data_IF_776623784399
#
_entry.id   IF_776623784399
#
_cell.length_a   1.000
_cell.length_b   1.000
_cell.length_c   1.000
_cell.angle_alpha   90.00
_cell.angle_beta   90.00
_cell.angle_gamma   90.00
#
_symmetry.space_group_name_H-M   'P 1'
#
loop_
_entity.id
_entity.type
_entity.pdbx_description
1 polymer ?
#
# COMPACT_ATOMS: atom_id res chain seq x y z
N UNK A 1 -7.56 -9.37 16.65
CA UNK A 1 -7.51 -8.08 14.83
C UNK A 1 -9.19 -8.94 14.93
N UNK A 2 -10.14 -7.42 14.39
CA UNK A 2 -11.40 -8.13 13.55
C UNK A 2 -10.72 -9.08 12.23
N UNK A 3 -12.06 -9.56 12.34
CA UNK A 3 -11.73 -10.45 11.12
C UNK A 3 -12.44 -10.30 9.70
N UNK A 4 -12.12 -10.67 8.70
CA UNK A 4 -12.49 -9.45 7.30
C UNK A 4 -14.20 -8.99 7.03
N UNK A 5 -14.67 -10.26 7.32
CA UNK A 5 -15.88 -10.38 7.60
C UNK A 5 -17.20 -8.96 8.39
N UNK A 6 -16.52 -9.21 9.41
CA UNK A 6 -16.80 -8.17 10.46
C UNK A 6 -16.67 -7.19 9.88
N UNK A 7 -15.19 -6.24 9.31
CA UNK A 7 -14.92 -5.23 9.14
C UNK A 7 -15.41 -5.02 7.68
N UNK A 8 -16.36 -5.85 6.85
CA UNK A 8 -16.71 -5.41 5.70
C UNK A 8 -17.88 -5.10 5.61
N UNK A 9 -18.57 -5.96 6.59
CA UNK A 9 -20.20 -5.02 7.15
C UNK A 9 -20.07 -3.86 7.62
N UNK A 10 -18.79 -3.30 8.41
CA UNK A 10 -19.32 -2.40 8.87
C UNK A 10 -18.70 -1.16 7.94
N UNK A 11 -17.97 -1.57 7.07
CA UNK A 11 -17.89 -0.43 5.75
C UNK A 11 -19.19 -0.49 4.62
N UNK A 12 -19.99 -1.32 4.59
CA UNK A 12 -20.68 -1.25 3.97
C UNK A 12 -21.63 -0.90 4.83
N UNK A 13 -22.52 -0.96 6.10
CA UNK A 13 -23.37 -0.27 7.65
C UNK A 13 -22.81 1.55 6.86
N UNK A 14 -21.71 1.82 7.08
CA UNK A 14 -21.56 3.10 7.08
C UNK A 14 -21.31 3.45 5.71
N UNK A 15 -21.58 3.29 4.56
CA UNK A 15 -21.23 4.14 3.25
C UNK A 15 -22.86 3.53 2.85
N UNK A 16 -23.63 3.03 3.45
CA UNK A 16 -25.50 2.45 2.90
C UNK A 16 -26.26 3.74 3.85
N UNK A 17 -25.35 4.13 4.87
CA UNK A 17 -26.03 5.27 5.39
C UNK A 17 -26.32 6.70 4.84
N UNK A 18 -25.77 7.14 4.16
CA UNK A 18 -25.16 7.98 3.53
C UNK A 18 -25.00 7.82 1.57
N UNK A 19 -26.41 8.57 0.92
CA UNK A 19 -26.30 8.10 -0.59
C UNK A 19 -25.23 8.88 -1.09
N UNK A 20 -24.65 9.78 -1.00
CA UNK A 20 -23.21 10.62 -1.12
C UNK A 20 -22.30 10.08 -0.95
N UNK A 21 -22.20 9.46 0.01
CA UNK A 21 -21.01 8.32 0.41
C UNK A 21 -20.90 7.18 -0.44
N UNK A 22 -22.02 6.33 -0.50
CA UNK A 22 -22.38 5.19 -1.26
C UNK A 22 -22.09 5.47 -2.91
N UNK A 23 -22.71 6.88 -3.61
CA UNK A 23 -22.05 6.85 -4.52
C UNK A 23 -20.85 7.09 -4.78
N UNK A 24 -20.05 7.65 -3.60
CA UNK A 24 -18.43 7.82 -3.96
C UNK A 24 -17.73 6.73 -3.91
N UNK A 25 -18.31 5.52 -2.66
CA UNK A 25 -17.63 4.17 -2.73
C UNK A 25 -17.97 3.16 -4.13
N UNK A 26 -19.05 3.40 -4.66
CA UNK A 26 -19.62 2.91 -6.11
C UNK A 26 -18.98 3.30 -7.15
N UNK A 27 -18.45 4.63 -7.04
CA UNK A 27 -17.45 4.88 -7.99
C UNK A 27 -15.93 3.90 -7.98
N UNK A 28 -15.70 4.33 -6.93
CA UNK A 28 -14.26 3.73 -6.23
C UNK A 28 -14.75 1.68 -6.87
N UNK A 29 -15.55 0.97 -6.56
CA UNK A 29 -15.87 -0.23 -7.14
C UNK A 29 -15.94 -0.36 -8.76
N UNK A 30 -16.29 0.85 -9.31
CA UNK A 30 -16.32 1.00 -10.73
C UNK A 30 -15.12 1.08 -11.10
N UNK A 31 -13.76 1.72 -10.90
CA UNK A 31 -12.87 1.90 -10.82
C UNK A 31 -11.88 0.98 -11.00
N UNK A 32 -11.97 -0.10 -9.97
CA UNK A 32 -11.62 -1.14 -9.84
C UNK A 32 -11.91 -2.18 -10.43
N UNK A 33 -12.74 -2.63 -10.83
CA UNK A 33 -13.21 -3.41 -12.18
C UNK A 33 -12.32 -2.84 -13.73
N UNK A 34 -12.45 -1.42 -14.09
CA UNK A 34 -11.79 -0.75 -14.88
C UNK A 34 -10.25 -0.89 -14.87
N UNK A 35 -9.79 -0.89 -13.53
CA UNK A 35 -8.02 -1.43 -13.30
C UNK A 35 -8.29 -2.80 -13.50
N UNK A 36 -8.89 -4.06 -12.98
CA UNK A 36 -8.79 -5.29 -12.90
C UNK A 36 -8.75 -5.77 -14.62
N UNK A 37 -9.49 -5.24 -15.41
CA UNK A 37 -9.43 -5.12 -16.78
C UNK A 37 -8.15 -4.77 -17.58
N UNK A 38 -7.74 -3.67 -17.40
CA UNK A 38 -6.53 -3.11 -17.54
C UNK A 38 -5.21 -4.20 -16.96
N UNK A 39 -4.85 -4.36 -16.24
CA UNK A 39 -4.21 -5.74 -16.02
C UNK A 39 -4.29 -7.32 -16.36
N UNK A 40 -5.24 -7.60 -16.55
CA UNK A 40 -5.83 -8.77 -17.22
C UNK A 40 -5.31 -8.47 -18.68
N UNK A 41 -5.60 -7.31 -19.43
CA UNK A 41 -4.75 -7.36 -20.98
C UNK A 41 -3.29 -6.63 -20.76
N UNK A 42 -2.73 -6.25 -19.79
CA UNK A 42 -1.79 -6.21 -19.74
C UNK A 42 -0.61 -7.17 -19.60
N UNK A 43 -1.11 -8.21 -19.11
CA UNK A 43 -0.67 -10.00 -18.85
C UNK A 43 -0.63 -10.60 -20.35
N UNK A 44 -1.34 -10.59 -21.36
CA UNK A 44 -1.30 -10.80 -22.63
C UNK A 44 0.02 -10.56 -22.82
N UNK A 45 0.76 -11.59 -23.69
CA UNK A 45 1.84 -11.42 -23.87
C UNK A 45 2.55 -12.73 -24.52
N UNK A 46 3.81 -12.42 -25.56
CA UNK A 46 4.68 -13.50 -26.32
C UNK A 46 4.42 -14.52 -25.75
N UNK A 47 4.49 -15.09 -24.35
CA UNK A 47 3.99 -16.24 -24.04
C UNK A 47 2.69 -16.85 -23.58
N UNK A 48 1.48 -16.36 -23.78
CA UNK A 48 0.85 -16.71 -23.46
C UNK A 48 0.26 -17.29 -24.28
N UNK A 49 -0.93 -18.60 -24.55
CA UNK A 49 -0.91 -19.13 -25.61
C UNK A 49 -2.19 -18.86 -26.21
N UNK A 50 -2.11 -19.19 -27.25
CA UNK A 50 -2.68 -18.47 -28.96
C UNK A 50 -4.11 -18.99 -28.44
N UNK A 51 -4.59 -19.83 -27.95
CA UNK A 51 -5.32 -20.58 -28.02
C UNK A 51 -6.50 -19.88 -26.45
N UNK A 52 -5.78 -19.22 -26.01
CA UNK A 52 -6.05 -18.56 -24.50
C UNK A 52 -6.93 -16.92 -24.68
N UNK A 53 -6.19 -16.35 -25.78
CA UNK A 53 -6.01 -14.80 -25.79
C UNK A 53 -7.55 -14.41 -26.19
N UNK A 54 -8.29 -14.70 -26.91
CA UNK A 54 -9.69 -14.52 -26.92
C UNK A 54 -10.67 -14.58 -25.66
N UNK A 55 -10.26 -15.97 -24.87
CA UNK A 55 -11.13 -16.07 -23.61
C UNK A 55 -10.38 -15.07 -22.92
N UNK A 56 -9.40 -14.88 -22.71
CA UNK A 56 -8.84 -13.61 -21.87
C UNK A 56 -8.98 -11.95 -22.17
N UNK A 57 -9.31 -11.87 -23.49
CA UNK A 57 -9.87 -10.93 -23.63
C UNK A 57 -11.55 -10.49 -23.64
N UNK A 58 -12.35 -11.83 -23.40
CA UNK A 58 -13.99 -12.17 -23.13
C UNK A 58 -14.13 -11.41 -21.75
N UNK A 59 -12.60 -11.87 -20.58
CA UNK A 59 -12.60 -11.61 -19.29
C UNK A 59 -12.82 -10.27 -18.91
N UNK A 60 -11.51 -9.27 -19.56
CA UNK A 60 -11.68 -7.93 -19.34
C UNK A 60 -12.58 -7.09 -20.23
N UNK A 61 -13.82 -7.74 -21.26
CA UNK A 61 -14.38 -7.08 -21.60
C UNK A 61 -15.90 -7.41 -20.53
N UNK A 62 -15.48 -8.34 -19.70
CA UNK A 62 -16.82 -8.27 -18.38
C UNK A 62 -16.51 -7.25 -18.03
N UNK A 63 -15.17 -7.14 -16.98
CA UNK A 63 -14.59 -6.09 -16.10
C UNK A 63 -15.31 -4.69 -16.86
N UNK A 64 -14.94 -4.30 -17.97
CA UNK A 64 -15.61 -3.10 -18.71
C UNK A 64 -16.91 -2.83 -18.53
N UNK A 65 -17.16 -3.55 -18.57
CA UNK A 65 -19.00 -4.27 -18.50
C UNK A 65 -19.17 -4.09 -16.84
N UNK A 66 -18.69 -4.73 -16.02
CA UNK A 66 -19.15 -4.79 -14.70
C UNK A 66 -19.17 -3.30 -13.96
N UNK A 67 -17.53 -2.22 -14.51
CA UNK A 67 -17.47 -1.04 -14.46
C UNK A 67 -19.37 -0.25 -14.88
N UNK A 68 -19.44 -0.36 -15.88
CA UNK A 68 -20.48 0.41 -16.45
C UNK A 68 -21.86 0.14 -15.62
N UNK A 69 -22.02 -1.53 -15.19
CA UNK A 69 -23.26 -1.39 -14.23
C UNK A 69 -22.74 -1.03 -13.07
N UNK A 70 -21.87 -0.92 -12.23
CA UNK A 70 -21.79 -0.44 -10.65
C UNK A 70 -21.86 0.89 -10.93
N UNK A 71 -21.42 1.85 -11.91
CA UNK A 71 -21.38 3.24 -12.16
C UNK A 71 -22.44 4.21 -12.09
N UNK A 72 -23.29 2.79 -13.05
CA UNK A 72 -24.93 3.60 -13.02
C UNK A 72 -26.26 3.07 -11.89
N UNK A 73 -25.29 2.33 -10.83
CA UNK A 73 -25.96 2.21 -9.38
C UNK A 73 -25.99 3.59 -8.69
N UNK A 74 -25.01 4.07 -9.10
CA UNK A 74 -24.92 5.54 -7.71
C UNK A 74 -26.02 6.59 -7.80
N UNK A 75 -26.56 6.58 -6.57
CA UNK A 75 -27.41 7.06 -6.21
C UNK A 75 -27.28 8.72 -6.51
N UNK A 76 -26.16 9.33 -6.73
CA UNK A 76 -25.60 10.75 -7.25
C UNK A 76 -24.51 10.33 -8.38
N UNK A 77 -25.11 10.72 -8.99
CA UNK A 77 -23.79 10.93 -10.60
C UNK A 77 -22.31 11.70 -10.23
N UNK A 78 -22.81 13.20 -9.68
CA UNK A 78 -21.81 14.27 -9.25
C UNK A 78 -21.70 14.08 -7.81
N UNK A 79 -20.74 14.54 -6.71
CA UNK A 79 -20.61 14.87 -5.49
C UNK A 79 -20.91 15.84 -5.19
N UNK A 80 -21.65 16.09 -4.22
CA UNK A 80 -22.54 17.28 -3.64
C UNK A 80 -21.70 18.25 -3.40
N UNK A 81 -20.01 18.21 -2.92
CA UNK A 81 -19.41 19.08 -2.71
C UNK A 81 -17.85 18.84 -3.27
N UNK A 82 -16.96 19.85 -2.84
CA UNK A 82 -15.39 19.52 -2.68
C UNK A 82 -15.16 18.27 -1.97
N UNK A 83 -15.77 17.93 -0.53
CA UNK A 83 -15.21 17.58 0.48
C UNK A 83 -15.94 16.04 -0.30
N UNK A 84 -17.08 15.88 -0.62
CA UNK A 84 -17.11 14.26 -1.07
C UNK A 84 -16.83 14.26 -2.40
N UNK A 85 -15.93 14.97 -3.39
CA UNK A 85 -15.57 15.08 -4.12
C UNK A 85 -13.60 14.12 -3.99
N UNK A 86 -13.52 15.37 -2.75
CA UNK A 86 -12.17 14.26 -2.11
C UNK A 86 -12.03 13.30 -1.25
N UNK A 87 -13.47 12.69 -0.75
CA UNK A 87 -13.52 11.26 -0.52
C UNK A 87 -13.44 9.93 -1.55
N UNK A 88 -14.24 10.98 -2.58
CA UNK A 88 -14.31 10.04 -3.39
C UNK A 88 -12.97 9.53 -4.32
N UNK A 89 -11.83 10.63 -4.44
CA UNK A 89 -10.60 10.41 -4.86
C UNK A 89 -9.88 9.58 -3.99
N UNK A 90 -9.95 9.74 -2.38
CA UNK A 90 -9.31 8.86 -1.37
C UNK A 90 -10.00 7.62 -1.77
N UNK A 91 -11.01 7.18 -2.00
CA UNK A 91 -11.80 5.59 -2.07
C UNK A 91 -10.81 5.16 -4.02
N UNK A 92 -10.82 5.89 -4.63
CA UNK A 92 -9.91 5.22 -5.95
C UNK A 92 -8.50 5.13 -5.39
N UNK A 93 -8.10 6.14 -5.17
CA UNK A 93 -6.25 6.04 -4.47
C UNK A 93 -6.72 4.56 -3.60
N UNK A 94 -7.30 4.26 -2.62
CA UNK A 94 -6.89 3.02 -1.80
C UNK A 94 -7.73 1.89 -2.47
N UNK A 95 -8.58 1.81 -3.33
CA UNK A 95 -8.47 1.14 -4.34
C UNK A 95 -7.29 0.86 -5.48
N UNK A 96 -7.05 1.58 -6.38
CA UNK A 96 -5.96 1.48 -6.94
C UNK A 96 -4.26 0.97 -6.59
N UNK A 97 -4.43 1.21 -5.17
CA UNK A 97 -3.15 1.20 -4.49
C UNK A 97 -2.98 -0.63 -4.11
N UNK A 98 -4.15 -0.88 -3.74
CA UNK A 98 -4.64 -2.52 -3.41
C UNK A 98 -4.41 -3.30 -4.80
N UNK A 99 -4.72 -2.81 -5.77
CA UNK A 99 -4.92 -3.34 -7.15
C UNK A 99 -3.33 -3.48 -7.56
N UNK A 100 -2.95 -2.14 -7.88
CA UNK A 100 -1.68 -2.25 -8.44
C UNK A 100 -0.63 -3.09 -7.34
N UNK A 101 -0.67 -2.85 -5.44
CA UNK A 101 0.15 -3.75 -4.85
C UNK A 101 -0.05 -4.97 -4.87
N UNK A 102 -1.68 -5.42 -5.07
CA UNK A 102 -1.67 -7.32 -5.28
C UNK A 102 -0.91 -7.73 -6.27
N UNK A 103 -1.14 -6.72 -7.83
CA UNK A 103 -0.73 -7.68 -8.80
C UNK A 103 1.51 -7.28 -8.59
N UNK A 104 1.77 -6.24 -7.99
CA UNK A 104 3.32 -5.95 -7.50
C UNK A 104 3.82 -6.96 -6.90
N UNK A 105 3.03 -7.82 -6.22
CA UNK A 105 3.40 -8.77 -4.98
C UNK A 105 4.42 -9.84 -5.32
N UNK A 106 5.69 -10.29 -4.49
CA UNK A 106 6.86 -10.59 -4.86
C UNK A 106 6.62 -12.06 -5.49
N UNK A 107 5.02 -13.15 -4.81
CA UNK A 107 4.97 -14.05 -5.38
C UNK A 107 4.49 -14.07 -6.87
N UNK A 108 4.17 -12.95 -7.04
CA UNK A 108 3.44 -12.95 -8.71
C UNK A 108 4.84 -12.41 -9.39
N UNK A 109 5.29 -11.53 -9.12
CA UNK A 109 6.59 -11.10 -10.06
C UNK A 109 7.14 -11.63 -10.21
N UNK A 110 7.73 -12.82 -9.78
CA UNK A 110 8.35 -14.01 -9.71
C UNK A 110 8.03 -14.97 -10.86
N UNK A 111 6.79 -14.95 -11.20
CA UNK A 111 6.57 -16.18 -11.81
C UNK A 111 7.46 -15.88 -13.16
N UNK A 112 7.40 -17.44 -13.44
CA UNK A 112 8.04 -17.50 -14.68
C UNK A 112 7.68 -17.11 -16.50
N UNK A 113 6.21 -17.14 -15.91
CA UNK A 113 5.65 -16.21 -17.21
C UNK A 113 4.54 -15.28 -16.65
N UNK A 114 4.51 -14.17 -17.64
CA UNK A 114 3.29 -13.21 -17.71
C UNK A 114 2.17 -14.09 -17.53
N UNK A 115 1.71 -14.56 -18.46
CA UNK A 115 0.65 -15.64 -18.15
C UNK A 115 0.37 -16.53 -17.04
N UNK A 116 1.68 -16.90 -16.28
CA UNK A 116 1.35 -17.71 -14.95
C UNK A 116 0.84 -17.12 -14.25
N UNK A 117 1.63 -15.70 -14.21
CA UNK A 117 1.00 -15.07 -12.90
C UNK A 117 -0.22 -14.09 -13.19
N UNK A 118 -0.79 -14.39 -14.63
CA UNK A 118 -2.31 -13.63 -15.11
C UNK A 118 -3.18 -14.47 -14.14
N UNK A 119 -2.91 -15.96 -14.75
CA UNK A 119 -3.86 -17.45 -14.26
C UNK A 119 -3.86 -17.38 -12.91
N UNK A 120 -2.67 -16.94 -11.84
CA UNK A 120 -3.05 -17.48 -10.61
C UNK A 120 -3.73 -15.75 -9.94
N UNK A 121 -3.37 -14.79 -10.64
CA UNK A 121 -3.82 -13.51 -10.35
C UNK A 121 -5.32 -13.60 -10.13
N UNK A 122 -5.82 -13.90 -11.60
CA UNK A 122 -7.16 -13.72 -12.05
C UNK A 122 -8.00 -14.96 -11.13
N UNK A 123 -7.08 -16.15 -10.65
CA UNK A 123 -8.41 -16.79 -9.66
C UNK A 123 -8.84 -16.66 -8.51
N UNK A 124 -7.39 -15.25 -7.93
CA UNK A 124 -7.46 -15.05 -6.37
C UNK A 124 -7.84 -13.17 -5.93
N UNK A 125 -7.59 -12.48 -7.90
CA UNK A 125 -8.21 -11.08 -7.20
C UNK A 125 -9.62 -11.03 -7.65
N UNK A 126 -10.45 -12.30 -8.51
CA UNK A 126 -12.24 -12.18 -8.69
C UNK A 126 -12.48 -12.94 -7.39
N UNK A 127 -11.87 -13.53 -6.39
CA UNK A 127 -12.58 -13.97 -5.10
C UNK A 127 -12.75 -12.20 -4.16
N UNK A 128 -12.19 -11.15 -4.34
CA UNK A 128 -12.47 -9.96 -4.18
C UNK A 128 -13.55 -9.34 -4.46
N UNK A 129 -13.72 -8.98 -5.48
CA UNK A 129 -15.49 -8.40 -5.75
C UNK A 129 -16.16 -9.30 -5.41
N UNK A 130 -16.40 -10.20 -5.95
CA UNK A 130 -16.58 -11.59 -5.13
C UNK A 130 -17.87 -11.43 -3.98
N UNK A 131 -16.60 -11.01 -2.91
CA UNK A 131 -16.66 -10.91 -1.07
C UNK A 131 -17.56 -9.40 -0.94
N UNK A 132 -16.92 -8.62 -1.85
CA UNK A 132 -17.13 -7.10 -1.34
C UNK A 132 -18.97 -7.11 -1.91
N UNK A 133 -19.28 -7.63 -2.90
CA UNK A 133 -20.47 -7.21 -3.82
C UNK A 133 -21.59 -8.67 -3.38
N UNK A 134 -20.96 -9.56 -2.80
CA UNK A 134 -21.72 -10.50 -1.78
C UNK A 134 -22.15 -9.83 -0.65
N UNK A 135 -21.19 -9.06 0.39
CA UNK A 135 -21.86 -7.87 0.81
C UNK A 135 -22.69 -7.21 1.12
N UNK A 136 -22.61 -6.29 0.15
CA UNK A 136 -23.04 -5.03 -0.37
C UNK A 136 -24.63 -5.74 -0.73
N UNK A 137 -24.80 -6.57 -1.94
CA UNK A 137 -26.18 -7.13 -2.13
C UNK A 137 -26.75 -7.45 -0.34
N UNK A 138 -26.20 -7.63 0.53
CA UNK A 138 -26.87 -8.38 1.64
C UNK A 138 -27.05 -6.81 2.50
N UNK A 139 -26.23 -6.06 2.63
CA UNK A 139 -26.48 -4.88 3.03
C UNK A 139 -27.05 -3.50 2.71
N UNK A 140 -27.59 -3.59 1.27
CA UNK A 140 -28.26 -2.49 0.63
C UNK A 140 -29.82 -2.34 1.23
N UNK A 141 -30.00 -1.59 0.80
CA UNK A 141 -31.28 -1.49 0.87
C UNK A 141 -32.33 -1.43 -0.53
N UNK A 142 -31.57 -1.00 -1.75
CA UNK A 142 -32.10 -1.09 -3.21
C UNK A 142 -32.41 -2.03 -3.77
N UNK A 143 -33.37 -2.44 -4.08
CA UNK A 143 -33.69 -3.84 -5.04
C UNK A 143 -33.14 -3.89 -6.35
N UNK A 144 -32.94 -2.70 -6.71
CA UNK A 144 -32.24 -2.58 -8.36
C UNK A 144 -30.72 -2.54 -8.33
N UNK A 145 -30.04 -2.47 -6.95
CA UNK A 145 -28.48 -2.83 -7.23
C UNK A 145 -28.60 -4.35 -6.12
N UNK A 146 -29.63 -4.99 -5.57
CA UNK A 146 -29.47 -6.29 -5.79
C UNK A 146 -29.54 -6.70 -6.97
N UNK A 147 -30.62 -6.99 -8.26
CA UNK A 147 -30.51 -7.23 -9.02
C UNK A 147 -29.31 -7.09 -10.50
N UNK A 148 -28.97 -5.87 -10.31
CA UNK A 148 -27.77 -5.69 -11.29
C UNK A 148 -26.66 -6.44 -10.31
N UNK A 149 -26.21 -6.16 -9.05
CA UNK A 149 -24.81 -6.80 -8.47
C UNK A 149 -25.29 -8.20 -8.65
N UNK A 150 -26.02 -9.00 -8.80
CA UNK A 150 -26.07 -10.43 -9.03
C UNK A 150 -25.70 -10.99 -9.86
N UNK A 151 -25.85 -9.81 -11.64
CA UNK A 151 -24.89 -10.12 -12.65
C UNK A 151 -23.81 -10.35 -12.50
N UNK A 152 -23.16 -9.22 -11.88
CA UNK A 152 -22.18 -9.23 -11.63
C UNK A 152 -20.84 -10.35 -10.80
N UNK A 153 -21.82 -11.12 -9.53
CA UNK A 153 -21.60 -11.71 -9.35
C UNK A 153 -21.58 -13.38 -9.43
N UNK A 154 -22.90 -13.67 -10.72
CA UNK A 154 -22.47 -14.55 -11.66
C UNK A 154 -21.40 -14.64 -12.55
N UNK A 155 -20.91 -13.71 -13.25
CA UNK A 155 -19.87 -13.22 -14.02
C UNK A 155 -18.25 -13.63 -13.01
N UNK A 156 -18.62 -13.40 -11.87
CA UNK A 156 -17.33 -13.57 -10.79
C UNK A 156 -16.78 -14.55 -10.83
N UNK A 157 -17.95 -15.54 -10.49
CA UNK A 157 -17.74 -17.22 -10.74
C UNK A 157 -17.43 -17.61 -11.77
N UNK A 158 -17.74 -17.20 -12.90
CA UNK A 158 -17.16 -17.83 -14.17
C UNK A 158 -15.81 -17.35 -14.57
N UNK A 159 -15.97 -16.42 -13.87
CA UNK A 159 -13.94 -15.78 -14.03
C UNK A 159 -13.37 -16.67 -13.20
N UNK A 160 -13.47 -16.47 -11.67
CA UNK A 160 -12.61 -17.79 -11.45
C UNK A 160 -12.45 -19.23 -11.79
N UNK A 161 -13.89 -19.98 -12.26
CA UNK A 161 -13.65 -20.54 -12.94
C UNK A 161 -12.97 -21.38 -14.24
N UNK A 162 -12.83 -20.10 -15.22
CA UNK A 162 -11.72 -19.77 -15.94
C UNK A 162 -10.36 -19.53 -15.46
N UNK A 163 -10.19 -19.21 -14.35
CA UNK A 163 -8.57 -19.29 -13.78
C UNK A 163 -8.23 -20.94 -13.04
N UNK A 164 -9.31 -21.40 -13.12
CA UNK A 164 -9.06 -22.81 -12.48
C UNK A 164 -8.75 -23.57 -14.01
N UNK A 165 -9.43 -23.42 -15.17
CA UNK A 165 -9.41 -24.04 -16.33
C UNK A 165 -7.68 -23.12 -16.61
N UNK A 166 -6.88 -22.44 -16.30
CA UNK A 166 -6.42 -22.03 -17.25
C UNK A 166 -5.03 -22.52 -16.55
N UNK A 167 -5.09 -22.59 -15.03
CA UNK A 167 -3.85 -23.12 -14.06
C UNK A 167 -3.67 -24.79 -14.36
N UNK A 168 -5.28 -25.64 -14.26
CA UNK A 168 -4.77 -26.92 -15.30
C UNK A 168 -4.06 -27.21 -16.14
N UNK A 169 -3.87 -26.05 -17.08
CA UNK A 169 -3.11 -26.17 -18.53
C UNK A 169 -1.89 -25.78 -17.84
N UNK A 170 -1.23 -25.01 -17.12
CA UNK A 170 0.05 -25.29 -16.58
C UNK A 170 0.79 -26.01 -16.44
N UNK A 171 2.21 -26.25 -16.92
CA UNK A 171 3.17 -26.78 -16.19
C UNK A 171 3.42 -26.74 -14.46
N UNK A 172 3.82 -28.06 -14.22
CA UNK A 172 3.90 -28.03 -12.62
C UNK A 172 4.92 -27.05 -11.78
N UNK A 173 5.94 -26.57 -12.63
CA UNK A 173 7.22 -25.47 -12.25
C UNK A 173 6.35 -24.49 -12.39
N UNK A 174 5.33 -23.82 -13.25
CA UNK A 174 5.02 -22.72 -13.01
C UNK A 174 3.80 -22.51 -12.50
N UNK A 175 3.49 -23.57 -11.31
CA UNK A 175 2.23 -23.62 -10.86
C UNK A 175 2.46 -22.98 -9.27
N UNK A 176 2.34 -21.52 -8.67
CA UNK A 176 2.60 -21.00 -8.17
C UNK A 176 1.55 -21.53 -6.56
N UNK A 177 1.59 -21.33 -5.59
CA UNK A 177 0.77 -21.66 -4.35
C UNK A 177 0.08 -20.74 -4.23
N UNK A 178 -1.27 -21.23 -4.28
CA UNK A 178 -2.37 -20.78 -4.25
C UNK A 178 -3.25 -20.16 -2.64
N UNK A 179 -2.14 -21.03 -1.61
CA UNK A 179 -2.49 -20.95 -0.55
C UNK A 179 -1.83 -19.67 -0.10
N UNK A 180 -0.38 -19.35 -0.26
CA UNK A 180 -0.08 -17.90 0.04
C UNK A 180 -0.33 -17.44 -0.74
N UNK A 181 -0.75 -17.18 -2.43
CA UNK A 181 -2.11 -16.20 -2.41
C UNK A 181 -3.31 -15.59 -2.02
N UNK A 182 -3.52 -16.65 -1.59
CA UNK A 182 -4.89 -16.18 -0.86
C UNK A 182 -4.43 -15.81 1.06
N UNK A 183 -3.12 -15.97 0.78
CA UNK A 183 -3.03 -15.42 2.37
C UNK A 183 -2.90 -13.76 2.17
N UNK A 184 -2.03 -13.43 1.02
CA UNK A 184 -1.69 -12.27 0.73
C UNK A 184 -3.03 -11.10 0.70
N UNK A 185 -4.21 -12.12 -0.19
CA UNK A 185 -4.96 -11.22 -0.79
C UNK A 185 -6.19 -11.23 0.40
N UNK A 186 -6.44 -11.70 1.27
CA UNK A 186 -7.44 -12.20 2.34
C UNK A 186 -6.91 -10.56 3.52
N UNK A 187 -5.66 -10.88 3.56
CA UNK A 187 -4.61 -9.74 4.51
C UNK A 187 -4.67 -7.83 3.88
N UNK A 188 -4.58 -8.02 2.45
CA UNK A 188 -4.68 -7.15 1.89
C UNK A 188 -6.38 -6.30 1.93
N UNK A 189 -6.93 -7.56 1.22
CA UNK A 189 -8.67 -6.89 1.10
C UNK A 189 -8.87 -6.31 2.91
N UNK A 190 -8.38 -6.96 3.83
CA UNK A 190 -8.57 -6.67 5.42
C UNK A 190 -8.19 -4.98 5.38
N UNK A 191 -6.55 -5.20 5.15
CA UNK A 191 -6.49 -4.16 4.78
C UNK A 191 -7.07 -2.57 4.39
N UNK A 192 -7.66 -2.89 3.29
CA UNK A 192 -8.37 -1.67 2.06
C UNK A 192 -9.52 -1.48 3.01
N UNK A 193 -10.79 -3.02 3.23
CA UNK A 193 -11.72 -2.20 3.83
C UNK A 193 -11.83 -1.66 5.28
N UNK A 194 -10.93 -1.70 5.91
CA UNK A 194 -10.71 -1.24 7.23
C UNK A 194 -10.23 0.35 7.13
N UNK A 195 -9.50 0.57 5.78
CA UNK A 195 -8.97 2.08 5.08
C UNK A 195 -10.41 2.39 4.97
N UNK A 196 -11.17 2.06 4.38
CA UNK A 196 -12.57 2.80 3.58
C UNK A 196 -13.34 2.69 4.92
N UNK A 197 -13.25 1.88 5.74
CA UNK A 197 -14.24 2.22 6.80
C UNK A 197 -13.66 3.56 7.73
N UNK A 198 -12.56 3.76 8.25
CA UNK A 198 -11.87 4.99 8.71
C UNK A 198 -11.70 5.54 8.33
N UNK A 199 -11.72 6.20 6.88
CA UNK A 199 -12.26 6.92 5.68
C UNK A 199 -13.42 7.41 6.25
N UNK A 200 -14.73 6.92 5.79
CA UNK A 200 -15.69 7.32 5.87
C UNK A 200 -15.97 7.84 7.56
N UNK A 201 -15.44 7.00 8.41
CA UNK A 201 -15.66 7.45 10.14
C UNK A 201 -15.16 8.91 9.95
N UNK A 202 -14.06 9.06 9.65
CA UNK A 202 -13.22 10.77 10.05
C UNK A 202 -14.09 11.38 8.76
N UNK A 203 -14.47 10.76 7.94
CA UNK A 203 -15.28 11.98 7.62
C UNK A 203 -16.22 12.34 7.72
N UNK A 204 -16.89 11.27 8.22
CA UNK A 204 -18.53 11.53 9.35
C UNK A 204 -18.56 12.14 10.40
N UNK A 205 -16.79 12.32 10.99
CA UNK A 205 -16.62 12.89 12.44
C UNK A 205 -15.33 13.58 11.99
N UNK A 206 -15.44 15.11 12.06
CA UNK A 206 -13.93 15.83 11.10
C UNK A 206 -13.22 15.82 12.82
N UNK A 207 -13.79 15.45 14.12
CA UNK A 207 -13.20 16.48 15.08
C UNK A 207 -11.94 15.11 15.11
N UNK A 208 -11.54 14.35 14.90
CA UNK A 208 -10.45 14.04 14.61
C UNK A 208 -9.06 14.43 14.33
N UNK A 209 -9.17 15.84 14.36
CA UNK A 209 -7.95 16.99 14.03
C UNK A 209 -6.83 16.81 14.63
N UNK A 210 -5.37 16.09 14.98
CA UNK A 210 -4.48 16.24 15.48
C UNK A 210 -3.67 17.07 15.57
N UNK A 211 -3.87 18.35 14.43
CA UNK A 211 -3.38 19.37 14.74
C UNK A 211 -3.00 20.15 15.60
N UNK A 212 -3.48 19.75 16.64
CA UNK A 212 -3.02 20.38 18.19
C UNK A 212 -1.96 19.59 18.89
N UNK A 213 -1.06 18.50 18.17
CA UNK A 213 -0.02 18.12 19.05
C UNK A 213 1.19 18.99 19.30
N UNK A 214 1.59 18.98 19.98
CA UNK A 214 2.91 19.84 20.32
C UNK A 214 4.19 19.18 20.03
N UNK A 215 4.18 17.96 19.68
CA UNK A 215 5.30 16.96 19.15
C UNK A 215 5.56 17.46 17.69
N UNK A 216 6.22 17.38 16.94
CA UNK A 216 6.49 17.28 15.88
C UNK A 216 6.27 15.93 14.96
N UNK A 217 6.92 14.65 15.47
CA UNK A 217 6.88 13.72 15.33
C UNK A 217 5.26 13.37 14.85
N UNK A 218 4.35 13.35 15.78
CA UNK A 218 3.35 13.25 15.74
C UNK A 218 2.30 14.22 14.75
N UNK A 219 3.28 15.69 14.52
CA UNK A 219 2.27 16.54 13.49
C UNK A 219 2.74 15.40 12.07
N UNK A 220 4.19 14.62 12.24
CA UNK A 220 4.67 14.74 10.92
C UNK A 220 4.05 13.47 10.38
N UNK A 221 3.79 12.27 11.49
CA UNK A 221 2.76 11.36 10.82
C UNK A 221 1.44 11.61 10.70
N UNK A 222 0.53 12.59 11.36
CA UNK A 222 -0.49 12.77 10.61
C UNK A 222 -0.45 14.00 9.07
N UNK A 223 0.63 14.46 9.06
CA UNK A 223 0.66 15.33 7.88
C UNK A 223 1.39 14.31 6.47
N UNK A 224 1.75 13.00 6.74
CA UNK A 224 2.33 12.05 5.99
C UNK A 224 1.37 11.50 5.26
N UNK A 225 0.07 10.79 6.30
CA UNK A 225 -1.64 10.40 5.89
C UNK A 225 -2.20 11.70 4.87
N UNK A 226 -1.72 13.18 5.46
CA UNK A 226 -2.40 13.69 4.17
C UNK A 226 -1.88 14.17 2.80
N UNK A 227 -0.61 13.92 2.79
CA UNK A 227 0.02 14.10 1.65
C UNK A 227 0.88 12.56 1.15
N UNK A 228 0.39 12.16 -0.25
CA UNK A 228 0.50 10.94 -0.71
C UNK A 228 2.09 11.27 -1.28
N UNK A 229 2.07 12.39 -1.93
CA UNK A 229 3.79 12.61 -2.17
C UNK A 229 4.75 12.34 -1.02
N UNK A 230 4.30 12.85 -0.31
CA UNK A 230 5.15 12.83 0.70
C UNK A 230 5.70 11.81 1.72
N UNK A 231 4.31 10.85 2.02
CA UNK A 231 4.08 9.18 2.34
C UNK A 231 5.17 8.71 1.11
N UNK A 232 5.16 9.21 0.45
CA UNK A 232 5.93 7.52 -0.78
C UNK A 232 7.27 7.89 -0.91
N UNK A 233 7.40 9.55 -0.55
CA UNK A 233 9.04 10.21 -0.66
C UNK A 233 9.53 9.34 1.08
N UNK A 234 8.32 9.44 2.14
CA UNK A 234 9.21 8.52 3.36
C UNK A 234 9.46 7.26 2.89
N UNK A 235 8.51 6.76 2.75
CA UNK A 235 8.78 5.19 2.70
C UNK A 235 9.74 4.66 1.75
N UNK A 236 9.97 5.35 0.42
CA UNK A 236 11.85 5.45 0.06
C UNK A 236 12.70 5.76 0.76
N UNK A 237 12.78 6.62 1.14
CA UNK A 237 13.81 6.78 2.74
C UNK A 237 13.81 5.80 3.56
N UNK A 238 12.70 4.99 4.14
CA UNK A 238 12.83 4.22 5.16
C UNK A 238 13.26 3.12 4.71
N UNK A 239 13.43 2.46 3.18
CA UNK A 239 14.42 1.39 2.59
C UNK A 239 15.13 1.48 2.45
N UNK A 240 16.04 3.02 2.30
CA UNK A 240 17.35 3.79 2.54
C UNK A 240 17.73 3.30 3.97
N UNK A 241 17.16 3.93 4.57
CA UNK A 241 17.83 3.66 6.08
C UNK A 241 17.99 2.61 6.66
N UNK A 242 16.77 1.40 6.52
CA UNK A 242 17.12 -0.28 6.88
C UNK A 242 18.29 -0.69 6.09
N UNK A 243 18.66 -0.37 4.36
CA UNK A 243 19.96 -0.95 4.02
C UNK A 243 21.07 -0.01 4.49
N UNK A 244 20.93 1.30 4.83
CA UNK A 244 22.40 2.05 5.27
C UNK A 244 22.31 1.40 6.97
N UNK A 245 21.59 1.38 7.74
CA UNK A 245 21.51 0.99 9.26
C UNK A 245 22.42 -0.41 9.39
N UNK A 246 21.68 -1.13 8.86
CA UNK A 246 22.73 -2.81 8.99
C UNK A 246 24.55 -2.57 8.44
N UNK A 247 24.73 -1.68 7.52
CA UNK A 247 25.84 -1.69 6.97
C UNK A 247 26.53 -0.37 7.32
N UNK A 248 26.19 0.60 8.07
CA UNK A 248 26.81 1.04 8.64
C UNK A 248 27.44 0.44 10.49
N UNK A 249 26.18 -0.28 10.85
CA UNK A 249 26.66 -1.20 12.22
C UNK A 249 27.34 -2.24 11.94
N UNK A 250 27.57 -2.91 10.57
CA UNK A 250 28.58 -4.10 10.11
C UNK A 250 29.93 -3.43 9.90
N UNK A 251 30.00 -1.59 9.13
CA UNK A 251 31.17 -0.66 8.98
C UNK A 251 31.89 -0.37 10.31
N UNK A 252 30.75 0.11 11.02
CA UNK A 252 31.71 0.36 12.59
C UNK A 252 32.58 -0.53 13.36
N UNK A 253 31.95 -1.73 12.95
CA UNK A 253 32.73 -2.87 14.08
C UNK A 253 33.65 -3.65 13.11
N UNK A 254 33.55 -3.09 12.04
CA UNK A 254 35.02 -3.38 10.81
C UNK A 254 36.18 -2.39 11.10
N UNK A 255 35.99 -1.27 11.66
CA UNK A 255 36.62 -0.13 11.25
C UNK A 255 37.54 -0.30 12.98
N UNK A 256 36.88 -0.83 14.08
CA UNK A 256 37.37 -0.95 15.09
C UNK A 256 37.94 -2.04 15.48
N UNK A 257 38.34 -2.90 14.52
CA UNK A 257 38.75 -4.25 14.43
C UNK A 257 38.36 -5.23 15.46
N UNK A 258 36.96 -5.16 15.40
CA UNK A 258 36.23 -5.84 16.30
C UNK A 258 35.51 -6.74 15.51
N UNK A 259 35.18 -8.18 16.24
CA UNK A 259 34.43 -9.63 15.40
C UNK A 259 33.17 -8.99 15.69
N UNK A 260 32.77 -9.54 14.23
CA UNK A 260 31.28 -9.25 13.91
C UNK A 260 30.69 -10.18 14.67
N UNK A 261 28.88 -9.93 15.55
CA UNK A 261 27.96 -10.65 16.37
C UNK A 261 27.79 -11.70 15.06
N UNK A 262 28.04 -13.09 15.35
CA UNK A 262 27.55 -13.96 15.16
C UNK A 262 25.48 -13.96 13.81
N UNK A 263 24.90 -13.33 14.65
CA UNK A 263 23.54 -12.88 14.00
C UNK A 263 23.67 -11.62 13.18
N UNK A 264 24.93 -10.82 12.96
CA UNK A 264 24.80 -9.63 11.95
C UNK A 264 24.52 -9.71 10.75
N UNK A 265 24.89 -11.23 10.28
CA UNK A 265 24.94 -11.14 8.96
C UNK A 265 23.33 -11.43 8.32
N UNK A 266 22.93 -12.22 9.21
CA UNK A 266 21.29 -12.60 9.02
C UNK A 266 20.17 -11.23 8.61
N UNK A 267 20.36 -10.22 10.45
CA UNK A 267 19.81 -9.02 10.40
C UNK A 267 20.57 -8.15 9.23
N UNK A 268 21.60 -8.82 8.59
CA UNK A 268 21.75 -7.48 7.23
C UNK A 268 21.43 -8.32 6.11
N UNK A 269 20.77 -9.39 6.02
CA UNK A 269 20.11 -9.98 5.13
C UNK A 269 18.79 -9.68 5.28
N UNK A 270 17.72 -9.45 6.40
CA UNK A 270 16.53 -8.85 6.42
C UNK A 270 16.63 -7.71 6.27
N UNK A 271 17.17 -6.98 7.14
CA UNK A 271 17.38 -5.12 6.48
C UNK A 271 17.60 -5.17 5.15
N UNK A 272 18.23 -6.33 4.15
CA UNK A 272 18.47 -5.90 2.77
C UNK A 272 16.85 -5.98 2.02
N UNK A 273 16.18 -7.03 2.82
CA UNK A 273 15.21 -7.87 2.45
C UNK A 273 13.54 -6.66 2.46
N UNK A 274 13.87 -5.81 3.67
CA UNK A 274 12.81 -4.83 4.53
C UNK A 274 13.13 -3.61 3.36
N UNK A 275 14.19 -3.23 3.28
CA UNK A 275 14.46 -2.34 2.11
C UNK A 275 14.02 -2.66 0.66
N UNK A 276 13.90 -4.31 0.25
CA UNK A 276 13.23 -3.96 -0.89
C UNK A 276 12.20 -4.17 -0.73
N UNK A 277 10.94 -4.37 0.07
CA UNK A 277 9.88 -4.44 0.34
C UNK A 277 9.15 -2.86 0.17
N UNK A 278 10.13 -1.94 1.34
CA UNK A 278 9.48 -0.66 1.46
C UNK A 278 9.57 -0.10 0.02
N UNK A 279 10.33 -0.10 -1.01
CA UNK A 279 11.47 0.12 -2.25
C UNK A 279 10.17 0.12 -3.12
N UNK A 280 9.62 -1.57 -3.04
CA UNK A 280 8.78 -2.31 -4.29
C UNK A 280 7.71 -1.87 -4.22
N UNK A 281 6.70 -1.50 -2.35
CA UNK A 281 5.19 -0.87 -2.06
C UNK A 281 4.95 0.11 -2.73
N UNK A 282 6.32 1.30 -3.16
CA UNK A 282 5.83 2.44 -3.80
C UNK A 282 6.48 2.92 -5.05
N UNK A 283 6.60 1.52 -5.83
CA UNK A 283 7.17 1.86 -7.15
C UNK A 283 6.78 2.71 -7.93
N UNK A 284 5.55 2.00 -8.50
CA UNK A 284 4.25 2.57 -9.23
C UNK A 284 4.47 4.14 -9.06
N UNK A 285 3.51 4.35 -7.76
CA UNK A 285 3.22 5.55 -7.49
C UNK A 285 4.43 6.74 -7.36
N UNK A 286 5.92 6.13 -6.92
CA UNK A 286 6.90 6.98 -7.15
C UNK A 286 7.38 7.34 -8.95
N UNK A 287 7.01 6.46 -9.68
CA UNK A 287 6.94 6.75 -11.49
C UNK A 287 6.21 7.87 -11.67
N UNK A 288 5.20 8.18 -10.94
CA UNK A 288 4.21 8.86 -11.15
C UNK A 288 4.63 10.28 -10.80
N UNK A 289 5.12 10.48 -9.45
CA UNK A 289 5.59 11.75 -8.83
C UNK A 289 6.83 11.99 -9.50
N UNK A 290 7.85 11.12 -9.75
CA UNK A 290 9.04 11.60 -10.18
C UNK A 290 8.98 12.80 -11.68
N UNK A 291 7.36 12.44 -12.53
CA UNK A 291 7.39 13.52 -13.38
C UNK A 291 6.64 14.99 -13.19
N UNK A 292 6.42 14.61 -11.31
CA UNK A 292 6.29 16.41 -11.08
C UNK A 292 7.40 17.13 -10.56
N UNK A 293 7.25 18.27 -10.75
CA UNK A 293 8.10 19.41 -10.87
C UNK A 293 8.65 19.28 -9.44
N UNK A 294 10.21 19.48 -9.07
CA UNK A 294 10.37 19.81 -7.12
C UNK A 294 10.64 18.28 -6.40
N UNK A 295 9.76 16.91 -7.36
CA UNK A 295 9.83 16.01 -6.58
C UNK A 295 11.08 14.98 -6.14
N UNK A 296 11.72 15.19 -7.48
CA UNK A 296 13.46 14.63 -7.19
C UNK A 296 14.23 14.83 -6.32
N UNK A 297 14.32 16.53 -6.46
CA UNK A 297 14.77 17.28 -5.05
C UNK A 297 14.20 16.71 -3.70
N UNK A 298 13.02 16.85 -3.60
CA UNK A 298 12.45 16.72 -2.51
C UNK A 298 12.80 15.50 -1.63
N UNK A 299 12.60 14.24 -2.85
CA UNK A 299 12.93 13.09 -2.29
C UNK A 299 14.34 12.82 -1.73
N UNK A 300 15.00 13.36 -2.48
CA UNK A 300 16.45 13.53 -2.49
C UNK A 300 17.10 13.70 -0.87
N UNK A 301 16.41 15.18 -0.76
CA UNK A 301 16.36 15.48 0.62
C UNK A 301 15.59 14.80 2.03
N UNK A 302 14.45 14.03 1.77
CA UNK A 302 13.70 13.31 2.41
C UNK A 302 15.07 12.02 2.77
N UNK A 303 15.95 11.67 1.68
CA UNK A 303 16.77 10.56 2.24
C UNK A 303 17.95 11.16 3.24
N UNK A 304 18.03 12.10 2.62
CA UNK A 304 19.59 13.12 3.77
C UNK A 304 19.14 12.92 5.32
N UNK A 305 17.83 13.38 5.02
CA UNK A 305 17.57 13.72 6.56
C UNK A 305 17.23 12.17 7.41
N UNK A 306 16.80 11.11 6.76
CA UNK A 306 17.28 9.87 7.36
C UNK A 306 18.58 9.50 7.50
N UNK A 307 19.24 9.66 6.74
CA UNK A 307 20.90 9.55 6.67
C UNK A 307 21.36 10.42 7.94
N UNK A 308 20.77 11.51 8.00
CA UNK A 308 21.47 12.44 9.15
C UNK A 308 20.35 11.77 10.46
N UNK A 309 19.55 11.15 10.67
CA UNK A 309 18.97 10.88 11.54
C UNK A 309 19.90 9.59 12.36
N UNK A 310 19.85 8.40 11.32
CA UNK A 310 20.95 7.20 11.66
C UNK A 310 22.59 7.77 12.21
N UNK A 311 23.19 8.55 11.23
CA UNK A 311 24.34 8.85 11.50
C UNK A 311 23.98 9.41 13.24
N UNK A 312 23.67 10.47 13.25
CA UNK A 312 23.22 11.42 15.21
C UNK A 312 22.78 10.02 15.79
N UNK A 313 22.20 9.06 15.73
CA UNK A 313 21.55 8.12 16.43
C UNK A 313 23.09 6.93 16.95
N UNK A 314 23.24 6.46 15.74
CA UNK A 314 24.84 5.73 15.92
C UNK A 314 25.58 6.58 16.45
N UNK A 315 25.81 7.61 15.91
CA UNK A 315 27.66 8.31 16.55
C UNK A 315 27.08 9.30 18.38
N UNK A 316 25.63 8.66 18.92
CA UNK A 316 25.54 8.90 20.25
C UNK A 316 25.94 7.83 20.60
N UNK A 317 25.35 6.79 20.43
CA UNK A 317 25.58 5.26 21.03
C UNK A 317 26.97 5.38 21.35
N UNK A 318 27.56 4.88 19.94
CA UNK A 318 28.79 5.23 19.85
C UNK A 318 29.48 5.65 21.23
N UNK A 319 29.60 6.59 21.30
CA UNK A 319 30.30 7.84 22.55
C UNK A 319 29.51 7.39 24.10
N UNK A 320 28.93 6.53 24.30
CA UNK A 320 27.90 5.95 25.50
C UNK A 320 28.45 4.48 25.53
N UNK A 321 28.64 3.76 24.36
CA UNK A 321 28.57 2.32 24.41
C UNK A 321 30.17 2.35 23.91
N UNK A 322 31.08 1.45 25.08
CA UNK A 322 32.28 1.64 24.72
C UNK A 322 32.35 -0.34 24.29
N UNK A 323 31.56 -0.97 24.76
CA UNK A 323 31.52 -2.94 24.32
C UNK A 323 30.82 -2.87 23.08
N UNK A 324 31.44 -3.80 22.83
CA UNK A 324 30.88 -4.07 21.16
C UNK A 324 29.71 -4.85 21.17
N UNK A 325 29.31 -5.66 22.01
CA UNK A 325 28.47 -6.21 22.20
C UNK A 325 27.07 -5.51 22.70
N UNK A 326 27.39 -4.51 24.11
CA UNK A 326 26.27 -3.81 24.57
C UNK A 326 26.02 -2.98 22.98
N UNK A 327 26.73 -2.05 22.61
CA UNK A 327 26.84 -1.07 21.04
C UNK A 327 25.94 -1.60 19.80
N UNK A 328 26.24 -3.52 19.75
CA UNK A 328 25.31 -4.03 18.75
C UNK A 328 23.83 -4.04 19.28
N UNK A 329 23.61 -4.63 20.56
CA UNK A 329 22.04 -5.32 21.17
C UNK A 329 21.69 -3.63 21.13
N UNK A 330 22.08 -3.19 21.96
CA UNK A 330 21.43 -1.42 22.42
C UNK A 330 21.14 -0.76 21.24
N UNK A 331 21.95 -1.06 20.01
CA UNK A 331 22.24 0.00 18.67
C UNK A 331 20.66 -0.78 17.70
N UNK A 332 21.05 -1.62 17.78
CA UNK A 332 19.70 -2.86 17.00
C UNK A 332 18.39 -2.62 17.61
N UNK A 333 18.79 -3.05 19.04
CA UNK A 333 17.01 -2.47 19.87
C UNK A 333 16.38 -1.31 19.29
N UNK A 334 16.99 -0.20 19.62
CA UNK A 334 16.68 1.03 19.66
C UNK A 334 16.18 1.33 17.85
N UNK A 335 16.68 0.71 17.28
CA UNK A 335 16.23 0.52 15.53
C UNK A 335 15.12 0.23 15.63
N UNK A 336 14.85 -1.15 15.94
CA UNK A 336 13.78 -1.75 16.24
C UNK A 336 12.66 -0.99 16.72
N UNK A 337 12.83 -0.82 17.87
CA UNK A 337 11.90 0.41 18.48
C UNK A 337 11.56 1.52 17.76
N UNK A 338 12.63 2.14 16.54
CA UNK A 338 12.16 2.68 15.80
C UNK A 338 10.83 2.56 14.79
N UNK A 339 11.28 1.39 14.53
CA UNK A 339 10.61 0.82 13.51
C UNK A 339 8.98 0.40 13.65
N UNK A 340 8.76 0.15 14.91
CA UNK A 340 7.28 0.33 16.09
C UNK A 340 7.01 1.57 15.94
N UNK A 341 7.50 2.20 16.01
CA UNK A 341 7.10 3.34 16.38
C UNK A 341 6.65 4.29 15.32
N UNK A 342 7.46 4.52 13.83
CA UNK A 342 7.49 5.18 13.06
C UNK A 342 6.88 4.52 12.01
N UNK A 343 6.70 3.29 11.67
CA UNK A 343 6.38 2.25 11.14
C UNK A 343 4.68 2.30 11.47
N UNK A 344 4.06 2.04 12.54
CA UNK A 344 3.19 1.85 13.36
C UNK A 344 2.14 3.38 12.91
N UNK A 345 2.83 4.19 13.09
CA UNK A 345 2.29 5.43 12.48
C UNK A 345 1.87 6.09 10.88
N UNK A 346 2.98 5.60 10.02
CA UNK A 346 2.74 5.28 8.65
C UNK A 346 1.20 4.42 8.37
N UNK A 347 1.39 3.43 9.07
CA UNK A 347 0.12 2.21 8.70
C UNK A 347 -0.82 2.82 9.32
N UNK A 348 -1.15 3.77 10.40
CA UNK A 348 -2.02 4.07 11.07
C UNK A 348 -2.50 5.26 10.23
N UNK A 349 -2.18 6.38 9.44
CA UNK A 349 -2.20 7.38 8.88
C UNK A 349 -1.96 7.10 7.07
N UNK A 350 -2.03 6.42 6.62
CA UNK A 350 -1.57 6.04 4.92
C UNK A 350 -2.82 5.36 4.50
N UNK A 351 -3.62 5.93 3.60
CA UNK A 351 -4.82 5.19 2.64
C UNK A 351 -3.69 4.10 1.71
N UNK A 352 -2.65 4.41 1.61
CA UNK A 352 -2.21 3.30 0.49
C UNK A 352 -1.80 1.97 1.10
N UNK A 353 -2.62 1.17 0.47
CA UNK A 353 -3.27 -0.11 1.21
C UNK A 353 -1.51 -1.05 0.70
N UNK A 354 -0.87 -0.73 -0.30
CA UNK A 354 0.52 -1.73 -0.51
C UNK A 354 1.59 -1.39 0.55
N UNK A 355 1.15 0.23 0.99
CA UNK A 355 2.45 0.60 1.65
C UNK A 355 1.60 -0.04 3.45
N UNK A 356 0.56 0.10 3.78
CA UNK A 356 0.30 -0.24 4.73
C UNK A 356 0.48 -2.20 5.09
N UNK A 357 0.24 -2.66 4.23
CA UNK A 357 0.60 -4.04 3.77
C UNK A 357 2.15 -4.33 4.36
N UNK A 358 2.51 -4.06 3.30
CA UNK A 358 4.32 -4.00 3.04
C UNK A 358 4.70 -3.90 4.73
N UNK A 359 4.22 -2.87 5.69
CA UNK A 359 4.84 -2.26 6.68
C UNK A 359 4.49 -3.13 8.06
N UNK A 360 2.99 -3.83 7.67
CA UNK A 360 2.55 -4.40 9.34
C UNK A 360 3.51 -5.90 8.95
N UNK A 361 3.85 -6.21 7.33
CA UNK A 361 4.66 -7.57 6.84
C UNK A 361 5.83 -7.72 7.85
N UNK A 362 6.66 -6.14 7.84
CA UNK A 362 8.09 -5.71 8.43
C UNK A 362 7.97 -5.63 10.13
N UNK A 363 6.80 -5.40 10.39
CA UNK A 363 6.69 -5.34 11.79
C UNK A 363 6.30 -6.39 12.73
N UNK A 364 5.65 -7.57 11.80
CA UNK A 364 5.62 -8.90 12.33
C UNK A 364 7.30 -9.62 12.09
N UNK A 365 8.66 -9.39 10.99
CA UNK A 365 9.54 -9.59 11.50
C UNK A 365 10.50 -8.94 12.17
N UNK A 366 10.24 -7.60 12.70
CA UNK A 366 10.95 -7.01 13.90
C UNK A 366 10.12 -7.22 15.16
N UNK A 367 9.44 -7.86 15.62
CA UNK A 367 8.84 -8.49 16.42
C UNK A 367 9.55 -9.58 16.93
N UNK A 368 9.77 -10.60 16.19
CA UNK A 368 10.46 -11.37 16.06
C UNK A 368 12.47 -11.01 16.70
N UNK A 369 12.23 -10.47 15.81
CA UNK A 369 13.84 -9.73 15.91
C UNK A 369 13.99 -9.18 17.30
N UNK A 370 13.21 -7.82 17.94
CA UNK A 370 13.12 -7.70 19.20
C UNK A 370 12.68 -8.32 20.44
N UNK A 371 12.25 -9.65 19.89
CA UNK A 371 11.94 -10.47 21.06
C UNK A 371 13.21 -11.26 21.11
N UNK A 372 14.24 -11.65 19.77
CA UNK A 372 15.76 -12.46 20.24
C UNK A 372 16.68 -10.98 20.92
N UNK A 373 16.79 -10.40 20.27
CA UNK A 373 17.54 -9.31 21.29
C UNK A 373 17.33 -9.10 22.74
N UNK A 374 16.19 -9.07 23.03
CA UNK A 374 16.01 -8.93 24.80
C UNK A 374 16.45 -10.25 25.56
N UNK A 375 15.98 -11.34 24.59
CA UNK A 375 16.65 -12.38 25.21
C UNK A 375 17.50 -12.62 25.55
N UNK A 376 18.51 -12.18 23.94
CA UNK A 376 19.84 -12.24 23.74
C UNK A 376 20.64 -11.59 25.13
N UNK A 377 19.66 -10.45 25.47
CA UNK A 377 20.53 -9.55 26.44
C UNK A 377 20.26 -9.68 28.02
N UNK A 378 19.23 -10.47 27.83
CA UNK A 378 18.93 -11.44 29.59
C UNK A 378 20.04 -12.84 29.96
N UNK A 379 19.77 -13.11 29.15
CA UNK A 379 20.88 -14.25 28.70
C UNK A 379 22.23 -13.91 28.88
N UNK A 380 23.13 -12.73 28.08
CA UNK A 380 24.39 -12.59 28.29
C UNK A 380 24.25 -11.77 29.66
N UNK A 381 23.57 -11.66 30.56
CA UNK A 381 23.83 -10.70 31.82
C UNK A 381 23.75 -9.21 31.49
N UNK A 382 23.67 -8.33 29.97
CA UNK A 382 23.61 -7.08 29.43
C UNK A 382 23.06 -6.08 29.81
N UNK A 383 21.17 -7.04 30.26
CA UNK A 383 20.39 -6.11 30.30
C UNK A 383 20.24 -4.75 31.53
N UNK A 384 20.78 -3.58 31.26
CA UNK A 384 20.91 -2.40 31.76
C UNK A 384 19.41 -1.15 31.57
N UNK A 385 19.01 -1.40 32.89
CA UNK A 385 17.19 -0.44 32.39
C UNK A 385 17.45 0.75 31.97
N UNK A 386 18.76 1.33 32.42
CA UNK A 386 19.18 3.28 32.27
C UNK A 386 19.77 3.10 31.17
N UNK A 387 20.26 2.08 30.23
CA UNK A 387 21.02 2.44 29.54
C UNK A 387 19.09 1.98 27.96
N UNK A 388 18.49 1.09 28.11
CA UNK A 388 17.76 1.23 27.45
C UNK A 388 16.58 2.46 27.62
N UNK A 389 16.56 2.87 28.90
CA UNK A 389 15.69 4.72 28.95
C UNK A 389 16.93 5.44 28.01
N UNK A 390 18.28 5.10 28.14
CA UNK A 390 18.98 6.36 28.00
C UNK A 390 18.98 6.47 25.76
N UNK A 391 18.74 4.80 25.50
CA UNK A 391 19.45 4.62 24.12
C UNK A 391 17.02 5.62 23.87
N UNK A 392 15.93 4.90 24.19
CA UNK A 392 15.08 5.71 24.31
C UNK A 392 14.91 7.03 23.90
N UNK A 393 14.99 7.84 24.75
CA UNK A 393 15.62 9.26 25.24
C UNK A 393 16.35 9.61 23.94
N UNK A 394 17.41 9.35 23.46
CA UNK A 394 18.18 9.36 22.37
C UNK A 394 17.38 9.32 21.12
N UNK A 395 16.85 8.09 20.99
CA UNK A 395 16.03 7.80 19.58
C UNK A 395 15.04 9.02 19.63
N UNK A 396 14.20 9.16 20.73
CA UNK A 396 13.11 10.25 21.00
C UNK A 396 13.36 11.88 20.48
N UNK A 397 14.56 12.05 21.07
CA UNK A 397 15.55 13.75 20.90
C UNK A 397 15.52 13.64 19.31
N UNK A 398 16.48 12.84 18.70
CA UNK A 398 16.71 12.81 17.76
C UNK A 398 15.62 13.06 16.45
N UNK A 399 14.73 11.91 16.85
CA UNK A 399 13.48 12.45 15.94
C UNK A 399 12.39 13.15 15.73
N UNK A 400 12.42 13.79 16.82
CA UNK A 400 11.52 14.87 17.17
C UNK A 400 12.67 16.13 16.64
N UNK A 401 13.65 15.96 16.51
CA UNK A 401 14.59 16.98 15.15
C UNK A 401 14.66 17.27 14.16
N UNK A 402 14.02 15.34 13.56
CA UNK A 402 14.55 15.45 12.12
C UNK A 402 12.79 15.59 12.06
N UNK A 403 11.80 15.34 12.65
CA UNK A 403 10.69 15.54 11.79
C UNK A 403 10.14 16.69 11.95
N UNK A 404 10.76 17.25 13.02
CA UNK A 404 10.77 19.28 12.77
C UNK A 404 10.97 19.54 10.99
N UNK A 405 12.49 19.45 11.18
CA UNK A 405 12.96 19.26 9.34
C UNK A 405 11.85 18.62 8.23
N UNK A 406 11.36 17.61 8.42
CA UNK A 406 10.22 17.23 7.37
C UNK A 406 9.54 17.33 7.07
N UNK A 407 8.90 18.04 8.29
CA UNK A 407 7.52 18.81 8.10
C UNK A 407 7.89 20.25 7.33
N UNK A 408 9.23 21.37 7.35
CA UNK A 408 9.76 22.30 6.54
C UNK A 408 9.60 22.14 5.24
N UNK A 409 10.50 20.63 5.53
CA UNK A 409 11.09 20.07 3.58
C UNK A 409 9.16 19.54 2.94
N UNK A 410 8.28 19.14 3.55
CA UNK A 410 6.94 19.33 3.42
C UNK A 410 6.20 20.41 2.48
N UNK A 411 6.48 21.73 3.39
CA UNK A 411 6.07 22.79 3.24
C UNK A 411 6.57 23.60 2.11
N UNK A 412 8.23 23.29 1.41
CA UNK A 412 8.78 24.05 0.97
C UNK A 412 8.31 23.12 -0.42
N UNK A 413 8.44 21.69 -0.32
CA UNK A 413 7.20 20.61 -1.60
C UNK A 413 6.16 21.61 -1.97
N UNK A 414 5.59 21.68 -1.50
CA UNK A 414 4.01 21.81 -1.52
C UNK A 414 3.98 23.17 -2.08
N UNK A 415 4.73 24.54 -1.73
CA UNK A 415 4.75 25.26 -2.11
C UNK A 415 5.62 25.23 -3.81
N UNK A 416 6.44 24.38 -4.25
CA UNK A 416 6.69 24.28 -5.50
C UNK A 416 5.73 23.50 -5.88
N UNK A 417 4.94 22.30 -5.78
CA UNK A 417 3.87 21.76 -6.20
C UNK A 417 3.10 22.57 -6.45
N UNK A 418 2.59 23.58 -6.09
CA UNK A 418 1.35 24.40 -6.36
C UNK A 418 2.12 25.37 -7.58
N UNK A 419 2.82 25.08 -8.18
CA UNK A 419 3.06 25.59 -9.85
C UNK A 419 2.79 24.92 -10.71
N UNK A 420 3.54 23.31 -10.48
CA UNK A 420 3.38 22.51 -11.60
C UNK A 420 1.82 22.43 -12.34
N UNK A 421 1.88 22.56 -13.62
CA UNK A 421 0.90 22.50 -14.59
C UNK A 421 -0.09 21.36 -13.91
N UNK A 422 -1.62 21.35 -14.18
CA UNK A 422 -2.57 20.75 -13.11
C UNK A 422 -2.61 19.02 -13.79
N UNK A 423 -2.41 19.16 -14.95
CA UNK A 423 -1.99 17.50 -15.72
C UNK A 423 -0.53 17.09 -14.85
N UNK A 424 -0.04 17.60 -14.61
CA UNK A 424 1.09 17.06 -13.36
C UNK A 424 0.78 16.38 -11.94
N UNK A 425 0.00 17.39 -11.34
CA UNK A 425 -0.39 17.62 -10.39
C UNK A 425 -2.31 16.84 -9.88
N UNK A 426 -2.53 16.02 -10.69
CA UNK A 426 -3.70 15.43 -10.60
C UNK A 426 -3.60 14.40 -11.45
N UNK A 427 -4.23 13.09 -11.29
CA UNK A 427 -4.93 11.94 -11.87
C UNK A 427 -5.19 12.52 -12.75
N UNK A 428 -5.03 11.69 -14.13
CA UNK A 428 -5.79 11.98 -15.23
C UNK A 428 -7.53 12.21 -14.93
N UNK A 429 -8.40 13.15 -15.17
CA UNK A 429 -9.40 12.72 -14.63
C UNK A 429 -9.87 11.51 -15.40
N UNK A 430 -11.04 11.01 -15.18
CA UNK A 430 -11.26 9.71 -16.07
C UNK A 430 -12.25 10.58 -17.08
N UNK A 431 -11.47 10.56 -18.25
CA UNK A 431 -12.13 10.80 -19.25
C UNK A 431 -13.74 10.15 -19.48
N UNK A 432 -14.91 11.47 -19.81
CA UNK A 432 -15.86 11.02 -20.13
C UNK A 432 -15.89 10.37 -21.21
N UNK A 433 -15.68 9.04 -21.48
CA UNK A 433 -15.78 8.40 -22.91
C UNK A 433 -17.23 8.53 -22.62
N UNK A 434 -17.68 9.80 -23.60
CA UNK A 434 -18.99 9.85 -24.54
C UNK A 434 -19.33 8.42 -24.69
N UNK A 435 -20.73 7.79 -24.53
CA UNK A 435 -20.84 6.56 -25.37
C UNK A 435 -20.75 6.59 -26.89
N UNK A 436 -19.79 5.86 -27.28
CA UNK A 436 -19.73 6.41 -28.89
C UNK A 436 -21.15 5.93 -29.77
N UNK A 437 -21.60 6.75 -30.45
CA UNK A 437 -22.72 6.63 -31.29
C UNK A 437 -22.60 5.80 -31.82
N UNK A 438 -23.48 4.61 -31.58
CA UNK A 438 -24.22 3.62 -32.53
C UNK A 438 -24.56 4.03 -34.01
N UNK A 439 -23.82 3.83 -34.78
CA UNK A 439 -24.02 4.53 -36.04
C UNK A 439 -24.69 3.57 -36.39
N UNK A 440 -25.90 4.26 -36.76
CA UNK A 440 -27.09 3.29 -37.59
C UNK A 440 -26.66 3.27 -38.80
N UNK A 441 -26.92 2.26 -39.05
CA UNK A 441 -26.30 2.03 -40.97
C UNK A 441 -27.38 2.81 -41.72
N UNK A 442 -26.94 3.42 -42.18
CA UNK A 442 -27.42 4.59 -43.32
C UNK A 442 -27.17 3.22 -44.88
N UNK A 443 -27.78 2.66 -45.04
CA UNK A 443 -27.85 1.71 -46.17
C UNK A 443 -28.19 2.64 -47.29
N UNK A 444 -27.10 2.85 -47.58
CA UNK A 444 -27.13 3.73 -49.01
C UNK A 444 -27.51 2.51 -49.90
N UNK A 445 -28.53 2.30 -50.63
CA UNK A 445 -28.94 1.84 -51.79
C UNK A 445 -28.38 2.37 -52.47
N UNK A 446 -27.29 1.66 -53.81
CA UNK A 446 -27.30 1.55 -55.00
C UNK A 446 -26.81 0.63 -55.59
N UNK A 447 -27.68 -0.65 -55.82
CA UNK A 447 -27.26 -0.73 -56.59
C UNK A 447 -28.60 -2.41 -56.51
#
# INVERSE_FOLDING_TARGET
MRNFSESIQILISLVTEDAHIESAWLTALSYMEHLAAEQILSNVSASTPAEFIEEIKTHAEDEYRHRDVIIKLRPHPEPLNAAYSDLRQRFCDIIETFIMGYFGNPVLVTANSRFAAYVHGAITIEQFPFQIYSYYVQGTKIPEVREAMQLVLDDEIGHIQLGKKFRNSLPEEDRISLQQLQAIEKEMCLVMVTRMADLVRDFQNPKRSLGNSTKASAQLAWLLGERPAATLAWVQALGFSESSAAKHMQAEFTSRGLPLPPQMPEHVEDEMRHAKLLHRAVLLDRRRWLMVEGYKDFERRVNKQLERYLFLYFSTLVRKLKDPDMLYLYGAWGLEMRVFKHYSDIVKWTDNVAVAYTINSILEDEAEHTKMVNTSLNETGLLDPELLKFVRQTEEEIFEKISKNMISLMMEFDQVAAFAPPYQRGFMPIPYIAPVPTETAVIAETL
#
